data_IF_412954079066
#
_entry.id   IF_412954079066
#
_cell.length_a   1.000
_cell.length_b   1.000
_cell.length_c   1.000
_cell.angle_alpha   90.00
_cell.angle_beta   90.00
_cell.angle_gamma   90.00
#
_symmetry.space_group_name_H-M   'P 1'
#
loop_
_entity.id
_entity.type
_entity.pdbx_description
1 polymer ?
#
# COMPACT_ATOMS: atom_id res chain seq x y z
N UNK A 1 1.66 -5.45 17.68
CA UNK A 1 1.70 -6.89 17.21
C UNK A 1 1.02 -7.44 18.29
N UNK A 2 -0.11 -8.23 17.59
CA UNK A 2 -0.45 -9.47 18.35
C UNK A 2 0.39 -10.28 19.07
N UNK A 3 0.03 -10.82 20.43
CA UNK A 3 1.17 -11.81 20.95
C UNK A 3 1.05 -12.64 19.90
N UNK A 4 -0.28 -13.11 19.49
CA UNK A 4 -0.39 -14.35 18.45
C UNK A 4 0.63 -14.22 17.39
N UNK A 5 1.43 -13.05 16.93
CA UNK A 5 2.00 -13.31 15.62
C UNK A 5 3.87 -13.47 16.32
N UNK A 6 4.03 -12.74 17.48
CA UNK A 6 4.85 -13.06 18.18
C UNK A 6 5.48 -14.57 18.65
N UNK A 7 3.96 -15.30 18.66
CA UNK A 7 4.05 -16.43 19.06
C UNK A 7 4.54 -17.52 17.66
N UNK A 8 3.64 -17.34 16.83
CA UNK A 8 3.81 -17.61 14.78
C UNK A 8 4.99 -17.58 14.48
N UNK A 9 5.68 -16.51 14.98
CA UNK A 9 7.06 -16.09 14.63
C UNK A 9 8.31 -16.87 15.53
N UNK A 10 8.17 -17.07 16.64
CA UNK A 10 8.93 -18.09 17.50
C UNK A 10 8.62 -19.35 16.89
N UNK A 11 7.50 -19.85 16.73
CA UNK A 11 6.97 -21.24 16.48
C UNK A 11 7.97 -21.86 14.82
N UNK A 12 7.98 -20.74 13.73
CA UNK A 12 8.69 -21.13 12.68
C UNK A 12 10.35 -20.96 13.04
N UNK A 13 10.78 -20.14 13.91
CA UNK A 13 12.21 -19.65 13.61
C UNK A 13 12.47 -21.55 14.79
N UNK A 14 11.89 -21.90 15.83
CA UNK A 14 12.27 -23.10 16.84
C UNK A 14 12.25 -23.96 15.17
N UNK A 15 10.94 -24.31 14.52
CA UNK A 15 11.06 -25.51 13.32
C UNK A 15 12.37 -25.23 12.35
N UNK A 16 12.99 -24.23 12.01
CA UNK A 16 14.30 -23.83 11.17
C UNK A 16 15.53 -24.61 12.00
N UNK A 17 15.49 -24.08 13.45
CA UNK A 17 16.67 -24.88 14.34
C UNK A 17 16.38 -25.83 14.64
N UNK A 18 15.37 -26.75 14.19
CA UNK A 18 15.20 -28.36 14.66
C UNK A 18 16.21 -28.93 14.59
N UNK A 19 16.97 -29.32 13.40
CA UNK A 19 18.05 -30.15 14.05
C UNK A 19 19.09 -30.10 15.13
N UNK A 20 19.22 -28.49 15.09
CA UNK A 20 20.45 -28.39 15.89
C UNK A 20 20.00 -27.85 17.36
N UNK A 21 18.86 -27.97 17.67
CA UNK A 21 17.93 -28.04 18.87
C UNK A 21 17.80 -29.47 19.59
N UNK A 22 17.47 -30.25 18.37
CA UNK A 22 17.59 -32.18 18.73
C UNK A 22 19.10 -32.49 19.08
N UNK A 23 20.10 -31.89 18.04
CA UNK A 23 21.78 -32.42 17.85
C UNK A 23 21.74 -32.27 19.69
N UNK A 24 22.05 -30.99 20.13
CA UNK A 24 22.00 -30.59 21.52
C UNK A 24 21.23 -31.26 22.44
N UNK A 25 20.08 -31.49 22.22
CA UNK A 25 19.18 -32.72 22.89
C UNK A 25 19.40 -33.82 23.02
N UNK A 26 20.12 -34.63 22.67
CA UNK A 26 20.77 -35.41 22.39
C UNK A 26 22.06 -36.10 23.08
N UNK A 27 22.78 -34.52 22.53
CA UNK A 27 24.68 -35.22 23.45
C UNK A 27 24.02 -34.60 24.68
N UNK A 28 22.93 -33.37 25.21
CA UNK A 28 22.74 -33.74 26.93
C UNK A 28 22.37 -34.67 26.95
N UNK A 29 21.60 -35.75 26.27
CA UNK A 29 21.02 -36.89 26.77
C UNK A 29 21.87 -37.70 27.11
N UNK A 30 23.07 -38.08 26.17
CA UNK A 30 24.25 -38.73 25.95
C UNK A 30 25.47 -38.54 27.33
N UNK A 31 25.22 -37.05 27.90
CA UNK A 31 26.10 -36.62 29.41
C UNK A 31 24.75 -37.28 30.11
N UNK A 32 24.10 -37.17 30.19
CA UNK A 32 22.76 -37.17 31.16
C UNK A 32 23.11 -38.68 31.46
N UNK A 33 22.77 -39.70 30.19
CA UNK A 33 22.80 -40.96 30.72
C UNK A 33 24.47 -41.38 30.76
N UNK A 34 25.54 -40.94 30.62
CA UNK A 34 26.37 -41.69 30.68
C UNK A 34 26.95 -41.32 31.80
N UNK A 35 26.71 -40.05 33.02
CA UNK A 35 27.09 -39.65 34.59
C UNK A 35 25.67 -40.62 35.13
N UNK A 36 24.22 -40.68 34.98
CA UNK A 36 23.56 -41.60 35.33
C UNK A 36 24.00 -42.96 35.73
N UNK A 37 24.51 -43.99 34.99
CA UNK A 37 25.61 -44.72 35.02
C UNK A 37 26.70 -45.16 35.79
N UNK A 38 27.58 -44.16 35.60
CA UNK A 38 28.83 -43.98 36.64
C UNK A 38 28.71 -43.26 37.63
N UNK A 39 27.83 -42.45 38.20
CA UNK A 39 27.55 -41.65 39.49
C UNK A 39 26.06 -42.18 40.06
N UNK A 40 26.05 -43.82 40.13
CA UNK A 40 24.61 -44.26 40.80
C UNK A 40 24.15 -43.67 42.11
N UNK A 41 25.28 -43.21 42.90
CA UNK A 41 24.65 -41.99 44.08
C UNK A 41 24.10 -40.95 44.24
N UNK A 42 24.53 -40.01 43.22
CA UNK A 42 23.92 -38.52 42.97
C UNK A 42 22.52 -38.79 43.02
N UNK A 43 21.96 -37.98 43.46
CA UNK A 43 20.76 -37.57 43.79
C UNK A 43 20.18 -37.12 41.61
N UNK A 44 18.83 -37.21 41.38
CA UNK A 44 18.63 -36.91 40.10
C UNK A 44 19.43 -35.45 39.95
N UNK A 45 18.87 -34.60 40.52
CA UNK A 45 19.32 -32.92 40.87
C UNK A 45 20.94 -32.64 40.47
N UNK A 46 21.44 -33.99 41.15
CA UNK A 46 22.96 -33.42 40.80
C UNK A 46 23.84 -33.66 39.56
N UNK A 47 22.98 -34.99 39.19
CA UNK A 47 22.82 -35.44 37.64
C UNK A 47 22.81 -34.33 36.96
N UNK A 48 21.30 -33.51 36.88
CA UNK A 48 21.21 -32.95 36.37
C UNK A 48 21.82 -31.65 36.01
N UNK A 49 22.64 -31.26 37.01
CA UNK A 49 23.42 -30.12 37.64
C UNK A 49 25.14 -30.38 36.76
N UNK A 50 25.05 -31.80 36.64
CA UNK A 50 26.58 -32.69 36.26
C UNK A 50 26.73 -32.28 34.73
N UNK A 51 25.66 -33.14 34.21
CA UNK A 51 25.27 -33.19 32.79
C UNK A 51 25.23 -31.95 31.84
N UNK A 52 24.94 -30.75 32.49
CA UNK A 52 24.73 -29.07 32.68
C UNK A 52 26.15 -28.69 32.80
N UNK A 53 27.07 -29.52 32.83
CA UNK A 53 28.44 -29.08 33.49
C UNK A 53 28.82 -27.82 34.73
N UNK A 54 27.69 -27.40 35.59
CA UNK A 54 27.28 -26.60 36.67
C UNK A 54 28.37 -27.19 37.58
N UNK A 55 28.17 -28.79 37.69
CA UNK A 55 28.96 -29.42 38.68
C UNK A 55 29.90 -30.66 38.55
N UNK A 56 31.26 -30.60 38.93
CA UNK A 56 32.24 -31.40 38.65
C UNK A 56 31.85 -32.91 39.04
N UNK A 57 31.72 -34.07 38.30
CA UNK A 57 31.86 -35.27 38.55
C UNK A 57 32.88 -35.66 39.42
N UNK A 58 32.18 -36.61 40.25
CA UNK A 58 33.40 -37.45 41.05
C UNK A 58 34.44 -38.05 40.48
N UNK A 59 33.75 -39.25 39.46
CA UNK A 59 34.77 -39.85 38.73
C UNK A 59 35.02 -38.82 37.60
N UNK A 60 36.25 -38.77 37.48
CA UNK A 60 37.05 -38.27 36.38
C UNK A 60 37.74 -39.22 35.17
N UNK A 61 36.14 -38.99 34.13
CA UNK A 61 36.75 -40.30 33.36
C UNK A 61 37.16 -39.34 32.36
N UNK A 62 37.97 -39.49 31.19
CA UNK A 62 37.97 -38.99 29.53
C UNK A 62 36.96 -38.81 29.48
N UNK A 63 36.09 -39.66 28.72
CA UNK A 63 34.57 -39.02 28.96
C UNK A 63 33.95 -37.90 29.66
N UNK A 64 34.03 -38.09 30.84
CA UNK A 64 34.03 -36.34 31.64
C UNK A 64 34.25 -35.24 31.14
N UNK A 65 35.70 -35.38 30.79
CA UNK A 65 36.60 -34.64 30.63
C UNK A 65 36.29 -34.27 28.93
N UNK A 66 36.10 -34.99 28.43
CA UNK A 66 35.48 -34.67 26.99
C UNK A 66 34.23 -33.89 26.90
N UNK A 67 33.62 -34.04 27.52
CA UNK A 67 32.08 -33.84 28.06
C UNK A 67 32.27 -32.39 27.97
N UNK A 68 32.59 -32.21 29.06
CA UNK A 68 33.13 -31.37 29.77
C UNK A 68 33.68 -30.04 28.92
N UNK A 69 33.95 -30.06 27.95
CA UNK A 69 34.50 -29.08 27.22
C UNK A 69 33.65 -29.12 26.09
N UNK A 70 33.56 -30.21 25.62
CA UNK A 70 32.49 -30.29 24.34
C UNK A 70 30.87 -29.69 24.37
N UNK A 71 30.58 -29.64 25.44
CA UNK A 71 29.27 -29.19 26.03
C UNK A 71 29.13 -27.86 25.95
N UNK A 72 29.77 -27.65 26.62
CA UNK A 72 29.73 -26.03 26.82
C UNK A 72 29.74 -25.32 25.31
N UNK A 73 30.76 -25.51 24.59
CA UNK A 73 30.78 -24.78 23.25
C UNK A 73 29.72 -24.98 22.52
N UNK A 74 29.04 -26.48 22.40
CA UNK A 74 27.78 -26.84 21.31
C UNK A 74 27.07 -25.97 21.75
N UNK A 75 26.64 -25.81 22.95
CA UNK A 75 25.40 -24.42 23.63
C UNK A 75 25.55 -23.00 23.27
N UNK A 76 26.97 -22.83 23.36
CA UNK A 76 27.55 -21.08 22.80
C UNK A 76 27.38 -21.55 21.74
N UNK A 77 27.82 -22.14 20.37
CA UNK A 77 27.57 -21.96 19.53
C UNK A 77 26.18 -21.84 18.43
N UNK A 78 25.58 -23.09 19.28
CA UNK A 78 23.78 -23.29 18.56
C UNK A 78 23.24 -21.60 19.21
N UNK A 79 23.23 -21.89 20.97
CA UNK A 79 22.29 -20.05 21.76
C UNK A 79 23.20 -19.03 20.56
N UNK A 80 23.94 -18.81 20.58
CA UNK A 80 24.95 -17.97 20.12
C UNK A 80 24.39 -17.48 18.54
N UNK A 81 24.37 -18.74 17.37
CA UNK A 81 24.12 -18.91 16.28
C UNK A 81 22.54 -18.64 16.32
N UNK A 82 21.81 -19.07 17.00
CA UNK A 82 20.42 -18.82 17.06
C UNK A 82 20.02 -17.30 17.78
N UNK A 83 20.95 -16.39 18.32
CA UNK A 83 20.65 -15.13 18.67
C UNK A 83 20.94 -14.39 17.63
N UNK A 84 22.44 -14.47 16.76
CA UNK A 84 22.83 -13.65 15.97
C UNK A 84 22.09 -13.87 14.85
N UNK A 85 21.60 -14.98 14.60
CA UNK A 85 20.74 -15.18 13.20
C UNK A 85 18.91 -14.84 13.53
N UNK A 86 18.71 -14.50 14.49
CA UNK A 86 17.61 -13.54 15.08
C UNK A 86 17.92 -12.31 15.11
N UNK A 87 19.05 -11.42 15.60
CA UNK A 87 19.36 -10.72 14.98
C UNK A 87 19.32 -9.79 13.71
N UNK A 88 19.81 -10.77 12.72
CA UNK A 88 20.35 -10.38 11.09
C UNK A 88 19.24 -10.76 10.35
N UNK A 89 18.42 -11.54 11.00
CA UNK A 89 16.83 -11.47 10.36
C UNK A 89 16.22 -10.27 10.49
N UNK A 90 16.06 -10.31 11.71
CA UNK A 90 15.80 -8.65 11.88
C UNK A 90 16.38 -7.58 10.98
N UNK A 91 17.61 -7.80 10.15
CA UNK A 91 18.74 -6.75 9.27
C UNK A 91 18.11 -7.16 8.07
N UNK A 92 17.00 -7.89 7.45
CA UNK A 92 16.21 -7.94 6.17
C UNK A 92 14.71 -7.91 6.41
N UNK A 93 14.27 -7.05 7.04
CA UNK A 93 12.45 -6.62 7.07
C UNK A 93 12.03 -7.16 5.85
N UNK A 94 12.39 -6.67 4.54
CA UNK A 94 12.19 -7.45 2.72
C UNK A 94 11.82 -8.79 3.42
N UNK A 95 12.41 -10.08 3.48
CA UNK A 95 12.80 -10.99 3.99
C UNK A 95 11.40 -11.43 4.31
N UNK A 96 11.26 -10.75 5.75
CA UNK A 96 10.15 -11.33 6.94
C UNK A 96 9.10 -10.82 6.40
N UNK A 97 8.79 -9.72 5.94
CA UNK A 97 7.66 -9.14 4.96
C UNK A 97 6.93 -10.11 3.89
N UNK A 98 8.17 -10.52 3.29
CA UNK A 98 7.91 -11.67 2.36
C UNK A 98 7.40 -13.07 2.79
N UNK A 99 7.57 -13.42 3.56
CA UNK A 99 7.33 -14.84 4.56
C UNK A 99 6.05 -14.33 5.06
N UNK A 100 5.87 -13.26 5.64
CA UNK A 100 4.58 -13.25 6.24
C UNK A 100 3.04 -13.22 5.34
N UNK A 101 3.62 -12.60 4.64
CA UNK A 101 2.70 -12.34 3.37
C UNK A 101 2.20 -14.08 2.55
N UNK A 102 3.36 -14.90 2.78
CA UNK A 102 2.76 -16.28 1.81
C UNK A 102 2.12 -16.91 2.93
N UNK A 103 2.19 -16.33 4.50
CA UNK A 103 1.44 -17.24 5.44
C UNK A 103 0.22 -16.74 5.62
N UNK A 104 -0.15 -15.82 4.88
CA UNK A 104 -1.56 -15.15 5.25
C UNK A 104 -2.97 -16.07 4.37
N UNK A 105 -3.84 -16.07 5.32
CA UNK A 105 -5.32 -16.78 4.95
C UNK A 105 -6.47 -15.77 4.82
N UNK A 106 -7.29 -16.00 4.55
CA UNK A 106 -8.84 -15.49 4.35
C UNK A 106 -8.28 -13.91 4.90
N UNK A 107 -7.71 -13.28 3.87
CA UNK A 107 -6.75 -11.79 4.05
C UNK A 107 -7.33 -10.90 2.72
N UNK A 108 -7.02 -9.73 2.76
CA UNK A 108 -7.18 -9.17 1.66
C UNK A 108 -5.93 -9.01 1.02
N UNK A 109 -5.56 -8.69 -0.51
CA UNK A 109 -4.95 -8.47 -1.10
C UNK A 109 -4.53 -7.06 -1.60
N UNK A 110 -3.88 -6.08 -1.92
CA UNK A 110 -3.57 -5.00 -1.99
C UNK A 110 -2.62 -4.70 -3.07
N UNK A 111 -2.79 -4.43 -4.28
CA UNK A 111 -1.52 -4.30 -5.32
C UNK A 111 -1.68 -2.99 -5.57
N UNK A 112 -0.34 -2.42 -5.85
CA UNK A 112 -0.18 -1.18 -5.53
C UNK A 112 -0.16 -0.01 -4.51
N UNK A 113 0.60 1.03 -4.57
CA UNK A 113 0.93 1.65 -3.26
C UNK A 113 0.86 3.43 -3.43
N UNK A 114 -0.60 3.07 -4.04
CA UNK A 114 -1.10 4.74 -4.74
C UNK A 114 -1.82 5.32 -3.29
N UNK A 115 -2.35 6.53 -3.53
CA UNK A 115 -2.79 7.84 -2.30
C UNK A 115 -4.18 6.78 -1.93
N UNK A 116 -5.39 5.70 -3.09
CA UNK A 116 -5.99 5.05 -2.51
C UNK A 116 -5.21 3.64 -1.71
N UNK A 117 -4.26 3.03 -2.47
CA UNK A 117 -4.25 1.66 -1.64
C UNK A 117 -3.56 2.14 -0.25
N UNK A 118 -3.11 2.88 0.04
CA UNK A 118 -2.54 4.10 1.56
C UNK A 118 -3.79 3.55 2.66
N UNK A 119 -5.00 5.02 1.92
CA UNK A 119 -6.44 4.50 2.94
C UNK A 119 -6.76 3.15 2.73
N UNK A 120 -6.64 2.45 1.80
CA UNK A 120 -7.42 0.91 2.11
C UNK A 120 -6.67 0.35 3.02
N UNK A 121 -5.28 0.41 3.37
CA UNK A 121 -3.92 0.01 4.15
C UNK A 121 -4.22 0.50 5.98
N UNK A 122 -4.11 1.55 5.93
CA UNK A 122 -4.73 2.21 6.98
C UNK A 122 -6.28 1.79 7.64
N UNK A 123 -6.99 1.86 6.65
CA UNK A 123 -8.15 1.54 7.51
C UNK A 123 -8.12 -0.05 7.83
N UNK A 124 -7.56 -0.89 6.97
CA UNK A 124 -7.11 -2.07 7.14
C UNK A 124 -6.18 -2.50 8.56
N UNK A 125 -5.74 -1.41 8.54
CA UNK A 125 -4.75 -1.52 10.33
C UNK A 125 -5.21 -0.92 11.23
N UNK A 126 -6.29 -0.14 11.24
CA UNK A 126 -6.93 0.79 11.89
C UNK A 126 -7.88 -0.29 12.59
N UNK A 127 -8.67 -1.16 11.63
CA UNK A 127 -9.91 -2.01 11.76
C UNK A 127 -9.08 -3.64 12.49
N UNK A 128 -7.70 -3.59 12.48
CA UNK A 128 -7.33 -4.84 12.64
C UNK A 128 -7.68 -5.84 11.96
N UNK A 129 -7.50 -5.70 10.40
CA UNK A 129 -7.73 -6.67 9.51
C UNK A 129 -6.88 -7.45 8.87
N UNK A 130 -6.88 -8.09 7.97
CA UNK A 130 -5.74 -9.13 7.31
C UNK A 130 -5.86 -9.08 6.29
N UNK A 131 -4.54 -7.88 6.00
CA UNK A 131 -3.77 -7.81 4.53
C UNK A 131 -2.95 -8.25 4.03
N UNK A 132 -2.44 -8.30 2.92
CA UNK A 132 -1.08 -8.18 2.31
C UNK A 132 -1.07 -7.38 1.32
N UNK A 133 0.65 -6.45 1.17
CA UNK A 133 0.72 -5.70 0.08
C UNK A 133 1.60 -5.79 -1.12
N UNK A 134 1.24 -6.19 -2.41
CA UNK A 134 2.45 -5.90 -3.59
C UNK A 134 2.52 -4.81 -4.18
N UNK A 135 3.84 -4.62 -4.11
CA UNK A 135 3.76 -3.40 -4.75
C UNK A 135 5.78 -3.68 -5.69
N UNK A 136 6.04 -2.70 -6.35
CA UNK A 136 7.64 -3.04 -7.20
C UNK A 136 8.28 -2.02 -6.54
N UNK A 137 7.65 -0.59 -6.84
CA UNK A 137 8.62 0.41 -5.92
C UNK A 137 8.80 0.38 -4.18
N UNK A 138 9.74 -0.39 -3.65
CA UNK A 138 10.55 -0.54 -2.52
C UNK A 138 10.20 0.81 -1.59
N UNK A 139 10.62 2.08 -2.04
CA UNK A 139 9.99 3.40 -1.28
C UNK A 139 8.53 3.41 -0.91
N UNK A 140 7.64 3.35 -1.65
CA UNK A 140 6.46 3.48 -1.21
C UNK A 140 5.71 2.66 -0.46
N UNK A 141 6.58 1.29 0.36
CA UNK A 141 6.13 0.71 1.12
C UNK A 141 7.24 0.38 2.17
N UNK A 142 8.70 0.78 2.06
CA UNK A 142 9.49 1.02 3.52
C UNK A 142 8.72 1.19 4.66
N UNK A 143 8.35 1.92 4.78
CA UNK A 143 7.41 2.19 5.73
C UNK A 143 6.94 0.91 6.73
N UNK A 144 6.17 -0.03 5.57
CA UNK A 144 5.19 -0.71 6.06
C UNK A 144 6.44 -2.17 6.35
N UNK A 145 7.16 -2.20 5.40
CA UNK A 145 8.27 -3.25 5.70
C UNK A 145 8.85 -3.09 7.16
N UNK A 146 9.54 -1.75 7.22
CA UNK A 146 9.79 -1.29 8.82
C UNK A 146 9.51 -1.62 9.71
N UNK A 147 7.85 -1.46 9.80
CA UNK A 147 7.04 -1.83 10.67
C UNK A 147 6.23 -2.93 11.20
N UNK A 148 6.70 -4.31 9.96
CA UNK A 148 6.92 -5.73 10.12
C UNK A 148 5.72 -5.77 9.41
N UNK A 149 4.85 -5.09 8.62
CA UNK A 149 3.92 -5.83 7.64
C UNK A 149 3.84 -6.60 6.26
N UNK A 150 2.69 -7.69 6.63
CA UNK A 150 2.96 -8.34 4.85
C UNK A 150 3.39 -7.55 3.62
N UNK A 151 4.23 -7.72 2.80
CA UNK A 151 4.72 -6.43 1.63
C UNK A 151 5.28 -7.94 1.21
N UNK A 152 5.10 -8.01 -0.35
CA UNK A 152 5.61 -8.44 -1.58
C UNK A 152 6.25 -7.34 -2.27
N UNK A 153 7.34 -7.35 -2.62
CA UNK A 153 8.38 -6.46 -3.01
C UNK A 153 8.71 -7.66 -4.47
N UNK A 154 8.30 -6.80 -5.52
CA UNK A 154 8.10 -7.15 -6.91
C UNK A 154 7.02 -6.71 -7.79
N UNK A 155 7.17 -7.18 -9.02
CA UNK A 155 6.25 -7.27 -10.18
C UNK A 155 4.97 -7.97 -9.72
N UNK A 156 3.98 -7.12 -10.06
CA UNK A 156 2.60 -8.07 -9.85
C UNK A 156 2.02 -8.79 -10.77
N UNK A 157 2.76 -8.83 -12.03
CA UNK A 157 2.44 -9.51 -13.24
C UNK A 157 3.14 -10.57 -13.33
N UNK A 158 4.52 -10.93 -12.38
CA UNK A 158 5.04 -12.23 -12.31
C UNK A 158 4.29 -13.12 -11.49
N UNK A 159 3.98 -14.42 -11.66
CA UNK A 159 3.65 -15.11 -11.35
C UNK A 159 3.75 -15.21 -10.05
N UNK A 160 5.35 -15.58 -9.95
CA UNK A 160 5.89 -16.24 -8.19
C UNK A 160 5.85 -15.49 -7.55
N UNK A 161 5.59 -13.31 -7.68
CA UNK A 161 4.69 -12.74 -6.46
C UNK A 161 3.52 -12.82 -5.94
N UNK A 162 2.59 -13.55 -7.21
CA UNK A 162 0.86 -13.91 -7.31
C UNK A 162 1.11 -15.33 -6.20
N UNK A 163 2.10 -16.27 -6.47
CA UNK A 163 1.87 -17.64 -5.65
C UNK A 163 2.02 -17.30 -4.03
N UNK A 164 3.29 -15.64 -3.92
CA UNK A 164 3.72 -15.74 -2.42
C UNK A 164 2.69 -14.90 -1.99
N UNK A 165 1.47 -14.16 -2.55
CA UNK A 165 0.60 -13.74 -1.98
C UNK A 165 -0.71 -14.55 -1.41
N UNK A 166 -0.21 -15.65 -2.06
CA UNK A 166 -1.35 -16.75 -1.17
C UNK A 166 -2.91 -16.72 -1.73
N UNK A 167 -2.30 -16.19 -3.49
CA UNK A 167 -4.04 -15.72 -3.78
C UNK A 167 -5.34 -16.88 -3.85
N UNK A 168 -4.83 -18.48 -3.73
CA UNK A 168 -6.06 -19.26 -3.87
C UNK A 168 -7.09 -19.06 -2.85
N UNK A 169 -6.42 -18.44 -1.65
CA UNK A 169 -7.50 -18.54 0.44
C UNK A 169 -7.11 -16.82 0.49
N UNK A 170 -7.87 -16.21 -0.57
CA UNK A 170 -7.69 -14.93 -0.25
C UNK A 170 -9.49 -14.35 -0.19
N UNK A 171 -9.55 -13.18 0.99
CA UNK A 171 -11.03 -12.74 0.58
C UNK A 171 -11.57 -11.73 -0.23
N UNK A 172 -10.44 -10.71 -0.50
CA UNK A 172 -11.11 -9.87 -1.31
C UNK A 172 -9.43 -9.11 -1.72
N UNK A 173 -9.48 -8.97 -3.40
CA UNK A 173 -8.18 -8.24 -4.18
C UNK A 173 -8.64 -6.44 -4.37
N UNK A 174 -7.82 -5.89 -4.08
CA UNK A 174 -8.01 -4.24 -4.33
C UNK A 174 -6.55 -4.37 -5.37
N UNK A 175 -6.82 -3.82 -6.19
CA UNK A 175 -5.65 -3.85 -7.68
C UNK A 175 -6.09 -2.25 -8.07
N UNK A 176 -5.20 -1.55 -7.55
CA UNK A 176 -5.19 0.07 -7.07
C UNK A 176 -4.09 0.76 -8.57
N UNK A 177 -3.55 -0.73 -9.33
CA UNK A 177 -2.46 0.29 -9.79
C UNK A 177 -2.85 1.66 -11.00
N UNK A 178 -2.32 2.90 -11.23
CA UNK A 178 -2.87 3.42 -12.30
C UNK A 178 -2.48 2.61 -14.03
N UNK A 179 -1.48 1.71 -13.90
CA UNK A 179 -1.41 1.37 -15.52
C UNK A 179 -2.34 0.13 -15.80
N UNK A 180 -3.32 0.53 -16.78
CA UNK A 180 -4.70 -0.74 -17.27
C UNK A 180 -3.96 -1.68 -17.85
N UNK A 181 -2.82 -1.88 -18.32
CA UNK A 181 -2.19 -3.28 -19.17
C UNK A 181 -1.65 -4.18 -17.73
N UNK A 182 -1.42 -3.69 -16.55
CA UNK A 182 -1.11 -3.96 -15.55
C UNK A 182 -1.97 -4.64 -14.73
N UNK A 183 -3.19 -3.89 -14.55
CA UNK A 183 -4.82 -3.86 -13.89
C UNK A 183 -5.12 -5.09 -14.51
N UNK A 184 -4.94 -5.27 -16.20
CA UNK A 184 -5.33 -6.12 -16.57
C UNK A 184 -5.23 -7.68 -16.73
N UNK A 185 -3.55 -7.70 -16.89
CA UNK A 185 -2.93 -8.64 -16.57
C UNK A 185 -2.62 -9.55 -15.02
N UNK A 186 -2.94 -8.89 -14.12
CA UNK A 186 -3.01 -8.86 -13.10
C UNK A 186 -4.28 -10.00 -12.81
N UNK A 187 -5.12 -9.30 -12.95
CA UNK A 187 -7.26 -9.45 -13.20
C UNK A 187 -7.08 -10.95 -13.84
N UNK A 188 -6.25 -11.22 -14.96
CA UNK A 188 -6.09 -12.64 -15.83
C UNK A 188 -5.93 -13.24 -15.03
N UNK A 189 -4.40 -13.15 -14.48
CA UNK A 189 -3.54 -14.24 -13.79
C UNK A 189 -4.36 -14.54 -12.13
N UNK A 190 -4.69 -13.91 -11.86
CA UNK A 190 -5.35 -13.82 -10.33
C UNK A 190 -6.91 -14.49 -10.80
N UNK A 191 -7.13 -14.58 -11.66
CA UNK A 191 -9.11 -15.25 -11.89
C UNK A 191 -8.84 -16.51 -12.43
N UNK A 192 -7.39 -17.11 -12.80
CA UNK A 192 -6.68 -18.15 -13.14
C UNK A 192 -6.42 -18.75 -12.07
N UNK A 193 -6.02 -18.54 -10.89
CA UNK A 193 -5.88 -18.64 -9.82
C UNK A 193 -7.11 -19.11 -8.39
N UNK A 194 -7.81 -17.60 -8.33
CA UNK A 194 -9.06 -17.86 -7.88
C UNK A 194 -10.45 -17.63 -8.29
N UNK A 195 -11.22 -18.64 -8.51
CA UNK A 195 -12.15 -18.43 -9.77
C UNK A 195 -13.25 -17.70 -9.18
N UNK A 196 -13.13 -17.84 -7.07
CA UNK A 196 -14.28 -16.94 -6.96
C UNK A 196 -14.32 -15.69 -6.59
N UNK A 197 -13.07 -15.57 -5.64
CA UNK A 197 -12.81 -14.16 -4.61
C UNK A 197 -13.06 -12.39 -5.74
N UNK A 198 -13.83 -11.91 -5.12
CA UNK A 198 -13.91 -10.44 -5.61
C UNK A 198 -12.77 -9.63 -5.59
N UNK A 199 -12.74 -9.12 -6.46
CA UNK A 199 -11.80 -8.30 -7.31
C UNK A 199 -11.89 -6.98 -7.74
N UNK A 200 -11.37 -5.97 -7.06
CA UNK A 200 -12.04 -4.38 -7.23
C UNK A 200 -11.02 -4.01 -7.80
N UNK A 201 -11.02 -3.57 -9.50
CA UNK A 201 -10.11 -3.00 -10.25
C UNK A 201 -10.19 -1.63 -10.25
N UNK A 202 -9.44 -0.48 -10.32
CA UNK A 202 -8.85 0.75 -10.82
C UNK A 202 -8.91 0.95 -12.30
N UNK A 203 -9.71 1.39 -12.83
CA UNK A 203 -9.42 1.35 -14.21
C UNK A 203 -10.61 3.16 -14.70
N UNK A 204 -9.94 3.83 -15.50
CA UNK A 204 -10.84 4.79 -16.10
C UNK A 204 -11.71 4.59 -17.49
N UNK A 205 -11.58 3.77 -18.63
CA UNK A 205 -11.94 3.39 -19.80
C UNK A 205 -13.07 2.68 -19.39
N UNK A 206 -14.18 3.09 -19.55
CA UNK A 206 -15.25 2.47 -19.69
C UNK A 206 -15.55 1.02 -20.35
N UNK A 207 -14.76 0.98 -22.23
CA UNK A 207 -14.61 -0.08 -22.73
C UNK A 207 -14.03 -0.92 -21.91
N UNK A 208 -12.97 -0.61 -21.00
CA UNK A 208 -12.22 -1.41 -20.62
C UNK A 208 -12.61 -2.13 -19.69
N UNK A 209 -13.24 -1.66 -18.60
CA UNK A 209 -14.71 -1.86 -17.39
C UNK A 209 -15.91 -2.71 -17.59
N UNK A 210 -15.90 -2.40 -18.92
CA UNK A 210 -16.98 -3.80 -19.34
C UNK A 210 -16.53 -5.29 -19.90
N UNK A 211 -15.04 -5.07 -20.37
CA UNK A 211 -14.14 -5.82 -20.61
C UNK A 211 -14.16 -6.86 -19.45
N UNK A 212 -13.80 -6.10 -17.85
CA UNK A 212 -13.41 -7.23 -17.08
C UNK A 212 -14.93 -7.52 -16.58
N UNK A 213 -15.59 -6.73 -16.63
CA UNK A 213 -17.20 -7.47 -15.91
C UNK A 213 -17.69 -8.91 -16.89
N UNK A 214 -17.08 -9.29 -17.36
CA UNK A 214 -17.49 -10.65 -18.72
C UNK A 214 -17.47 -11.56 -17.46
N UNK A 215 -17.99 -12.85 -18.06
CA UNK A 215 -17.94 -13.79 -17.19
C UNK A 215 -16.70 -14.76 -16.57
N UNK A 216 -16.07 -14.37 -17.22
CA UNK A 216 -14.62 -15.07 -17.76
C UNK A 216 -13.93 -14.10 -16.30
N UNK A 217 -14.09 -13.10 -15.95
CA UNK A 217 -12.94 -11.97 -15.42
C UNK A 217 -13.87 -11.87 -13.91
N UNK A 218 -15.64 -11.54 -13.82
CA UNK A 218 -16.05 -10.95 -12.99
C UNK A 218 -15.38 -10.18 -12.52
N UNK A 219 -14.88 -8.97 -12.53
CA UNK A 219 -14.10 -7.84 -12.26
C UNK A 219 -15.17 -6.94 -11.38
N UNK A 220 -15.25 -6.26 -10.29
CA UNK A 220 -15.85 -5.17 -9.68
C UNK A 220 -14.70 -3.93 -10.14
N UNK A 221 -14.55 -3.35 -12.04
CA UNK A 221 -14.24 -2.17 -11.70
C UNK A 221 -15.10 -0.74 -11.38
N UNK A 222 -13.75 0.14 -11.03
CA UNK A 222 -14.34 1.43 -10.16
C UNK A 222 -13.27 2.83 -10.91
N UNK A 223 -13.44 3.89 -11.00
CA UNK A 223 -12.74 4.94 -11.82
C UNK A 223 -13.06 5.84 -10.26
N UNK A 224 -12.03 6.42 -9.81
CA UNK A 224 -11.98 7.62 -9.00
C UNK A 224 -11.65 9.00 -9.88
N UNK A 225 -11.09 8.83 -10.59
CA UNK A 225 -11.43 9.46 -11.73
C UNK A 225 -12.54 10.39 -12.47
N UNK A 226 -13.25 8.71 -12.37
CA UNK A 226 -14.44 8.84 -13.37
C UNK A 226 -15.68 10.02 -11.90
N UNK A 227 -15.56 9.34 -10.59
CA UNK A 227 -16.27 9.82 -9.11
C UNK A 227 -15.79 11.80 -9.47
N UNK A 228 -14.52 12.48 -9.81
CA UNK A 228 -14.48 13.46 -9.51
C UNK A 228 -14.91 14.01 -10.22
N UNK A 229 -15.10 13.28 -12.13
CA UNK A 229 -15.77 13.85 -13.23
C UNK A 229 -17.35 14.43 -13.12
N UNK A 230 -18.05 13.22 -11.99
CA UNK A 230 -19.22 13.86 -11.97
C UNK A 230 -19.76 14.64 -11.36
N UNK A 231 -18.42 14.77 -9.99
CA UNK A 231 -18.58 16.49 -9.28
C UNK A 231 -18.21 17.17 -9.92
N UNK A 232 -17.42 17.26 -10.85
CA UNK A 232 -16.91 18.50 -11.91
C UNK A 232 -17.92 18.58 -12.49
N UNK A 233 -18.47 18.22 -13.92
CA UNK A 233 -19.43 17.86 -14.34
C UNK A 233 -20.79 18.68 -13.84
N UNK A 234 -21.43 18.18 -12.48
CA UNK A 234 -21.96 19.08 -11.35
C UNK A 234 -21.96 20.69 -11.69
N UNK A 235 -20.52 20.72 -10.86
CA UNK A 235 -20.26 22.39 -10.65
C UNK A 235 -19.94 23.49 -12.10
N UNK A 236 -20.24 22.60 -13.37
CA UNK A 236 -20.15 23.19 -14.45
C UNK A 236 -21.40 23.11 -15.09
N UNK A 237 -22.00 22.51 -14.90
CA UNK A 237 -23.63 22.96 -15.40
C UNK A 237 -23.97 24.23 -15.21
N UNK A 238 -24.51 24.85 -16.87
CA UNK A 238 -24.91 25.83 -16.81
C UNK A 238 -24.65 26.94 -16.47
N UNK A 239 -23.06 27.37 -16.54
CA UNK A 239 -22.19 28.12 -16.10
C UNK A 239 -21.59 28.54 -17.80
N UNK A 240 -21.35 29.78 -17.97
CA UNK A 240 -21.05 30.14 -19.12
C UNK A 240 -19.05 31.17 -18.77
N UNK A 241 -18.51 31.52 -20.12
CA UNK A 241 -17.27 32.34 -19.35
C UNK A 241 -16.22 31.19 -19.65
N UNK A 242 -15.48 31.93 -19.19
CA UNK A 242 -13.43 31.10 -19.71
C UNK A 242 -13.01 30.65 -17.97
N UNK A 243 -12.42 29.69 -18.50
CA UNK A 243 -11.99 28.15 -17.60
C UNK A 243 -10.61 28.47 -17.99
N UNK A 244 -10.25 28.04 -16.43
CA UNK A 244 -8.13 27.96 -16.06
C UNK A 244 -8.28 26.61 -15.44
N UNK A 245 -8.04 25.77 -16.09
CA UNK A 245 -7.45 24.48 -15.66
C UNK A 245 -5.62 24.37 -16.00
N UNK A 246 -5.15 23.78 -14.55
CA UNK A 246 -4.09 24.17 -14.38
C UNK A 246 -3.17 22.43 -13.91
N UNK A 247 -2.80 21.94 -14.61
CA UNK A 247 -2.25 20.78 -14.20
C UNK A 247 -1.58 19.67 -15.36
N UNK A 248 -0.96 18.49 -15.25
CA UNK A 248 -0.28 17.72 -16.45
C UNK A 248 -0.67 16.36 -16.10
N UNK A 249 -1.42 15.88 -15.66
CA UNK A 249 -2.10 14.88 -15.51
C UNK A 249 -3.37 14.18 -16.37
N UNK A 250 -3.58 13.34 -16.34
CA UNK A 250 -5.01 12.68 -16.93
C UNK A 250 -6.41 13.07 -16.42
N UNK A 251 -5.91 13.38 -14.90
CA UNK A 251 -7.19 13.95 -14.55
C UNK A 251 -7.56 15.50 -15.09
N UNK A 252 -6.67 16.41 -14.99
CA UNK A 252 -6.52 17.51 -15.33
C UNK A 252 -6.82 17.72 -16.78
N UNK A 253 -6.59 16.77 -18.09
CA UNK A 253 -7.01 16.97 -19.26
C UNK A 253 -8.33 16.23 -19.37
N UNK A 254 -8.85 15.46 -18.56
CA UNK A 254 -10.36 15.19 -18.78
C UNK A 254 -11.01 16.38 -18.13
N UNK A 255 -10.72 16.93 -17.07
CA UNK A 255 -11.54 18.48 -17.38
C UNK A 255 -11.19 19.28 -18.39
N UNK A 256 -10.11 19.50 -18.45
CA UNK A 256 -10.19 20.77 -19.73
C UNK A 256 -11.05 20.09 -21.05
N UNK A 257 -11.04 19.01 -21.81
CA UNK A 257 -12.17 18.34 -22.27
C UNK A 257 -13.81 18.67 -22.12
N UNK A 258 -13.49 17.75 -21.12
CA UNK A 258 -15.20 18.02 -20.39
C UNK A 258 -15.59 19.12 -20.63
N UNK A 259 -14.89 20.20 -19.86
CA UNK A 259 -15.54 21.21 -20.09
C UNK A 259 -15.41 22.09 -20.89
N UNK A 260 -14.29 21.51 -21.82
CA UNK A 260 -14.49 22.24 -23.62
C UNK A 260 -15.60 22.24 -24.54
N UNK A 261 -16.30 20.92 -24.47
CA UNK A 261 -17.40 20.51 -25.15
C UNK A 261 -18.57 21.09 -24.92
N UNK A 262 -18.55 21.97 -23.67
CA UNK A 262 -19.83 22.72 -23.27
C UNK A 262 -19.53 24.12 -24.18
N UNK A 263 -20.78 24.17 -25.18
CA UNK A 263 -20.94 25.23 -26.41
C UNK A 263 -20.59 26.76 -25.80
N UNK A 264 -20.97 27.37 -24.40
CA UNK A 264 -21.07 28.17 -23.45
C UNK A 264 -19.53 28.29 -22.75
N UNK A 265 -18.94 27.71 -23.00
CA UNK A 265 -17.27 27.97 -22.15
C UNK A 265 -16.12 28.08 -23.09
N UNK A 266 -15.22 28.66 -22.83
CA UNK A 266 -13.62 28.74 -23.54
C UNK A 266 -12.62 28.15 -22.44
N UNK A 267 -12.04 27.21 -22.60
CA UNK A 267 -11.02 26.73 -21.61
C UNK A 267 -9.77 26.65 -22.00
N UNK A 268 -8.91 27.22 -20.59
CA UNK A 268 -7.68 27.68 -20.96
C UNK A 268 -6.80 26.48 -20.10
N UNK A 269 -5.92 25.65 -20.55
CA UNK A 269 -5.16 24.39 -19.96
C UNK A 269 -4.27 24.76 -20.11
N UNK A 270 -3.22 25.03 -19.15
CA UNK A 270 -1.97 25.17 -18.93
C UNK A 270 -1.21 23.82 -18.14
N UNK A 271 -0.24 23.34 -19.12
CA UNK A 271 0.41 22.01 -19.21
C UNK A 271 1.73 22.37 -19.58
N UNK A 272 2.92 21.93 -19.33
CA UNK A 272 4.14 22.03 -19.79
C UNK A 272 4.60 20.80 -19.95
N UNK A 273 4.07 20.23 -19.62
CA UNK A 273 4.75 18.22 -19.91
C UNK A 273 3.82 17.64 -20.97
N UNK A 274 3.21 17.99 -21.31
CA UNK A 274 2.15 17.76 -22.47
C UNK A 274 2.36 15.79 -22.17
N UNK A 275 1.72 15.47 -21.24
CA UNK A 275 1.87 13.67 -20.98
C UNK A 275 1.00 12.69 -22.18
N UNK A 276 0.76 13.15 -23.43
CA UNK A 276 0.93 12.52 -24.74
C UNK A 276 -0.75 12.45 -24.76
N UNK A 277 -1.92 12.94 -24.12
CA UNK A 277 -3.13 12.86 -23.95
C UNK A 277 -3.77 13.67 -25.87
N UNK A 278 -3.58 12.63 -26.44
CA UNK A 278 -4.29 12.85 -27.55
C UNK A 278 -5.80 13.79 -27.26
N UNK A 279 -6.06 15.00 -27.72
CA UNK A 279 -7.32 16.00 -27.39
C UNK A 279 -7.85 15.76 -29.22
N UNK A 280 -9.58 15.50 -29.26
CA UNK A 280 -9.90 16.14 -30.30
C UNK A 280 -10.09 17.56 -30.24
N UNK A 281 -9.28 18.39 -31.29
CA UNK A 281 -9.10 19.62 -31.39
C UNK A 281 -10.47 20.72 -31.23
N UNK A 282 -10.62 20.82 -29.77
CA UNK A 282 -11.64 21.87 -30.23
C UNK A 282 -11.16 23.28 -29.97
N UNK A 283 -11.72 24.24 -30.93
CA UNK A 283 -11.76 25.72 -31.23
C UNK A 283 -11.80 26.80 -29.82
N UNK A 284 -12.56 25.43 -29.08
CA UNK A 284 -12.63 25.87 -27.39
C UNK A 284 -11.71 25.45 -26.84
N UNK A 285 -10.75 24.84 -26.90
CA UNK A 285 -9.79 24.28 -26.09
C UNK A 285 -8.15 25.05 -26.32
N UNK A 286 -7.45 25.93 -25.42
CA UNK A 286 -6.42 26.79 -25.67
C UNK A 286 -5.55 25.80 -25.05
N UNK A 287 -4.26 24.87 -25.83
CA UNK A 287 -3.54 24.27 -24.71
C UNK A 287 -2.01 25.68 -24.41
N UNK A 288 -1.93 25.28 -23.43
CA UNK A 288 -0.80 26.70 -23.33
C UNK A 288 0.38 25.81 -22.24
N UNK A 289 1.31 25.50 -23.01
CA UNK A 289 2.88 25.28 -23.04
C UNK A 289 3.64 25.80 -21.60
N UNK A 290 3.31 26.19 -20.48
CA UNK A 290 3.39 27.12 -20.01
C UNK A 290 3.23 26.61 -18.20
N UNK A 291 4.11 26.37 -17.72
CA UNK A 291 3.72 26.73 -15.90
C UNK A 291 2.78 27.55 -15.17
N UNK A 292 1.62 27.60 -14.91
CA UNK A 292 1.20 28.87 -14.25
C UNK A 292 1.05 28.51 -12.62
N UNK A 293 2.60 29.29 -12.24
CA UNK A 293 3.30 29.46 -10.55
C UNK A 293 2.33 30.56 -10.22
N UNK A 294 2.11 31.68 -10.97
CA UNK A 294 1.34 32.60 -10.30
C UNK A 294 0.53 33.23 -11.56
N UNK A 295 0.14 34.20 -11.12
CA UNK A 295 -1.21 35.28 -12.14
C UNK A 295 -0.22 35.83 -13.06
N UNK A 296 0.78 36.20 -13.04
CA UNK A 296 1.54 36.89 -14.02
C UNK A 296 1.79 36.17 -15.11
N UNK A 297 1.92 34.82 -15.31
CA UNK A 297 1.58 33.58 -16.10
C UNK A 297 0.82 33.50 -16.83
N UNK A 298 -0.16 33.89 -15.67
CA UNK A 298 -2.02 33.62 -16.47
C UNK A 298 -2.58 34.74 -17.58
N UNK A 299 -2.07 35.47 -17.32
CA UNK A 299 -2.79 37.17 -17.65
C UNK A 299 -2.26 37.31 -19.10
N UNK A 300 -1.07 37.01 -19.41
CA UNK A 300 -1.08 37.15 -20.64
C UNK A 300 -1.80 36.43 -21.85
N UNK A 301 -2.58 35.18 -21.21
CA UNK A 301 -2.99 34.19 -21.99
C UNK A 301 -4.30 34.28 -21.89
N UNK A 302 -4.82 34.71 -20.48
CA UNK A 302 -6.35 35.05 -20.29
C UNK A 302 -6.94 36.09 -19.71
N UNK A 303 -7.76 36.83 -20.62
CA UNK A 303 -8.53 37.83 -19.36
C UNK A 303 -9.33 37.33 -18.20
N UNK A 304 -8.26 37.74 -16.77
CA UNK A 304 -8.92 37.00 -15.85
C UNK A 304 -10.07 37.90 -15.72
N UNK A 305 -10.38 38.83 -15.89
CA UNK A 305 -12.47 39.42 -15.28
C UNK A 305 -13.34 38.51 -16.16
N UNK A 306 -12.87 37.43 -17.36
CA UNK A 306 -13.98 36.74 -17.75
C UNK A 306 -14.05 35.70 -17.24
N UNK A 307 -13.41 35.58 -16.22
CA UNK A 307 -12.81 33.76 -16.41
C UNK A 307 -14.02 33.72 -15.03
N UNK A 308 -14.30 32.78 -14.97
CA UNK A 308 -15.93 32.26 -14.12
C UNK A 308 -15.34 31.35 -13.16
N UNK A 309 -14.35 30.30 -13.64
CA UNK A 309 -14.05 28.97 -12.89
C UNK A 309 -12.75 28.52 -12.70
N UNK A 310 -11.50 28.68 -12.00
CA UNK A 310 -10.28 28.12 -12.10
C UNK A 310 -10.09 26.03 -11.30
N UNK A 311 -9.48 25.68 -12.11
CA UNK A 311 -9.35 24.55 -11.71
C UNK A 311 -7.64 23.82 -11.62
N UNK A 312 -7.29 24.40 -10.40
CA UNK A 312 -5.80 24.11 -10.02
C UNK A 312 -5.34 22.02 -9.54
N UNK A 313 -5.08 21.27 -10.39
CA UNK A 313 -4.59 20.15 -10.29
C UNK A 313 -3.40 19.71 -10.29
N UNK A 314 -2.87 19.81 -9.80
CA UNK A 314 -1.28 19.62 -9.50
C UNK A 314 -1.12 18.65 -8.88
N UNK A 315 -0.43 17.39 -8.93
CA UNK A 315 -0.68 15.88 -8.42
C UNK A 315 0.58 16.29 -7.04
N UNK A 316 1.41 16.68 -7.28
CA UNK A 316 2.65 16.92 -7.04
C UNK A 316 2.88 17.65 -5.53
N UNK A 317 3.16 16.32 -4.40
CA UNK A 317 3.09 17.51 -3.06
C UNK A 317 4.08 18.77 -2.83
N UNK A 318 5.30 18.58 -3.94
CA UNK A 318 6.20 20.05 -3.92
C UNK A 318 5.47 20.83 -4.82
N UNK A 319 4.16 20.60 -4.83
CA UNK A 319 3.34 22.16 -5.69
C UNK A 319 2.36 22.51 -5.05
N UNK A 320 2.33 21.55 -3.90
CA UNK A 320 1.03 22.09 -3.08
C UNK A 320 1.18 23.53 -2.90
N UNK A 321 2.31 23.65 -1.77
CA UNK A 321 2.52 25.50 -1.58
C UNK A 321 2.02 26.33 -2.98
N UNK A 322 2.14 26.57 -3.88
CA UNK A 322 1.93 27.23 -5.36
C UNK A 322 0.38 26.86 -5.45
N UNK A 323 -0.04 26.10 -5.71
CA UNK A 323 -1.73 25.45 -5.46
C UNK A 323 -2.30 26.46 -4.41
N UNK A 324 -1.99 26.44 -3.45
CA UNK A 324 -2.33 27.21 -1.94
C UNK A 324 -2.14 28.73 -2.44
N UNK A 325 -0.85 29.29 -2.54
CA UNK A 325 -0.44 30.29 -3.36
C UNK A 325 -1.39 30.92 -4.63
N UNK A 326 -2.26 30.13 -5.16
CA UNK A 326 -2.41 30.90 -6.41
C UNK A 326 -4.11 30.53 -5.88
N UNK A 327 -4.48 29.89 -5.26
CA UNK A 327 -6.23 29.84 -5.09
C UNK A 327 -6.11 31.27 -4.00
N UNK A 328 -5.21 31.62 -3.01
CA UNK A 328 -5.55 32.77 -2.35
C UNK A 328 -5.47 34.19 -3.19
N UNK A 329 -4.12 34.16 -4.18
CA UNK A 329 -4.42 34.92 -5.38
C UNK A 329 -5.72 35.18 -6.07
N UNK A 330 -6.07 34.38 -6.49
CA UNK A 330 -7.64 34.02 -6.90
C UNK A 330 -8.73 34.93 -6.18
N UNK A 331 -8.42 34.56 -5.06
CA UNK A 331 -9.63 34.75 -4.33
C UNK A 331 -9.29 36.08 -3.64
N UNK A 332 -8.34 36.69 -3.11
CA UNK A 332 -8.09 37.83 -3.16
C UNK A 332 -8.20 39.32 -4.38
N UNK A 333 -7.33 38.81 -5.43
CA UNK A 333 -8.37 39.61 -6.34
C UNK A 333 -9.22 39.63 -7.68
N UNK A 334 -10.18 38.05 -7.76
CA UNK A 334 -11.18 37.89 -8.71
C UNK A 334 -12.10 37.32 -7.86
N UNK A 335 -12.48 37.82 -6.51
CA UNK A 335 -13.46 37.17 -5.38
C UNK A 335 -14.64 36.45 -6.17
N UNK A 336 -15.19 37.05 -7.42
CA UNK A 336 -16.20 36.08 -8.29
C UNK A 336 -15.62 34.57 -8.90
N UNK A 337 -14.38 34.53 -9.16
CA UNK A 337 -14.07 33.28 -9.78
C UNK A 337 -13.90 32.12 -8.82
N UNK A 338 -14.84 30.74 -9.22
CA UNK A 338 -15.22 29.74 -8.82
C UNK A 338 -13.54 28.85 -8.55
N UNK A 339 -13.11 28.71 -7.62
CA UNK A 339 -11.87 28.19 -7.42
C UNK A 339 -12.11 26.72 -6.98
N UNK A 340 -11.17 25.68 -7.68
CA UNK A 340 -11.40 24.30 -7.34
C UNK A 340 -10.39 23.68 -7.13
N UNK A 341 -9.43 23.08 -5.89
CA UNK A 341 -8.20 22.73 -5.67
C UNK A 341 -8.54 21.26 -5.90
N UNK A 342 -7.60 20.50 -6.60
CA UNK A 342 -7.52 19.22 -6.23
C UNK A 342 -6.61 19.05 -5.33
N UNK A 343 -6.51 18.59 -4.03
CA UNK A 343 -5.90 17.65 -3.01
C UNK A 343 -5.62 16.20 -2.59
N UNK A 344 -4.63 15.57 -2.24
CA UNK A 344 -4.70 14.10 -2.15
C UNK A 344 -4.81 14.44 -0.16
N UNK A 345 -3.98 14.91 0.53
CA UNK A 345 -3.88 15.00 1.77
C UNK A 345 -4.87 15.82 2.72
N UNK A 346 -5.92 15.25 3.12
CA UNK A 346 -7.17 15.97 4.15
C UNK A 346 -6.61 17.21 4.93
N UNK A 347 -5.49 17.35 5.14
CA UNK A 347 -4.82 18.04 6.52
C UNK A 347 -5.25 19.25 5.77
N UNK A 348 -4.96 19.34 4.50
CA UNK A 348 -4.64 20.66 3.72
C UNK A 348 -6.05 21.35 3.33
N UNK A 349 -7.20 20.44 3.31
CA UNK A 349 -8.86 20.63 3.35
C UNK A 349 -9.07 22.39 3.56
N UNK A 350 -8.80 22.64 5.09
CA UNK A 350 -8.83 23.60 5.98
C UNK A 350 -8.45 24.54 5.61
N UNK A 351 -7.32 24.68 5.18
CA UNK A 351 -6.30 25.49 4.53
C UNK A 351 -7.36 25.77 3.01
N UNK A 352 -7.13 25.23 1.98
CA UNK A 352 -8.04 25.84 0.83
C UNK A 352 -9.40 26.66 1.09
N UNK A 353 -10.29 25.62 2.53
CA UNK A 353 -11.54 25.93 2.70
C UNK A 353 -11.25 28.08 2.95
N UNK A 354 -10.05 28.20 3.74
CA UNK A 354 -9.81 29.54 3.95
C UNK A 354 -9.98 30.47 2.67
N UNK A 355 -9.41 30.04 1.37
CA UNK A 355 -9.58 30.84 0.17
C UNK A 355 -10.88 30.71 -0.23
N UNK A 356 -12.07 30.05 -0.03
CA UNK A 356 -13.04 30.32 -0.62
C UNK A 356 -13.16 29.00 -1.40
N UNK A 357 -12.09 28.04 -1.89
CA UNK A 357 -12.08 27.10 -3.02
C UNK A 357 -12.47 25.59 -2.30
N UNK A 358 -12.99 25.30 -3.05
CA UNK A 358 -13.73 23.91 -3.28
C UNK A 358 -12.78 23.04 -3.76
N UNK A 359 -12.42 21.57 -2.65
CA UNK A 359 -11.71 21.01 -3.32
C UNK A 359 -12.23 19.52 -3.65
N UNK A 360 -11.60 18.59 -4.53
CA UNK A 360 -11.93 17.75 -5.03
C UNK A 360 -10.82 16.45 -4.90
N UNK A 361 -11.22 15.18 -5.64
CA UNK A 361 -10.25 13.75 -5.41
C UNK A 361 -9.44 13.42 -4.48
N UNK A 362 -9.83 13.47 -3.22
CA UNK A 362 -9.68 13.42 -1.94
C UNK A 362 -9.55 12.04 -1.80
N UNK A 363 -8.36 11.50 -1.62
CA UNK A 363 -8.01 10.00 -1.07
C UNK A 363 -9.08 9.35 -0.43
N UNK A 364 -9.96 10.05 0.88
CA UNK A 364 -10.68 9.44 1.44
C UNK A 364 -11.82 9.45 0.52
N UNK A 365 -12.57 10.37 -0.05
CA UNK A 365 -13.53 10.94 -0.51
C UNK A 365 -13.57 9.55 -1.79
N UNK A 366 -12.85 9.01 -2.21
CA UNK A 366 -12.32 7.76 -3.06
C UNK A 366 -12.39 6.53 -1.71
N UNK A 367 -11.81 6.34 -0.92
CA UNK A 367 -12.21 4.81 -0.36
C UNK A 367 -13.30 4.77 0.32
N UNK A 368 -14.52 6.14 0.77
CA UNK A 368 -15.88 6.17 0.81
C UNK A 368 -16.82 5.43 -0.35
N UNK A 369 -16.57 5.92 -1.77
CA UNK A 369 -17.39 6.15 -2.44
C UNK A 369 -16.69 4.27 -2.87
N UNK A 370 -15.24 3.57 -2.79
CA UNK A 370 -15.57 2.56 -2.68
C UNK A 370 -15.88 1.28 -1.54
N UNK A 371 -16.10 1.53 -0.37
CA UNK A 371 -16.65 1.61 0.63
C UNK A 371 -18.50 1.14 0.45
N UNK A 372 -19.16 1.92 -0.75
CA UNK A 372 -20.51 1.60 -1.45
C UNK A 372 -20.79 0.48 -2.37
N UNK A 373 -19.74 0.21 -3.11
CA UNK A 373 -19.47 -0.84 -4.07
C UNK A 373 -18.70 -2.11 -3.71
N UNK A 374 -17.91 -2.37 -2.96
CA UNK A 374 -17.67 -3.51 -2.22
C UNK A 374 -18.64 -4.27 -1.27
N UNK A 375 -18.26 -5.41 -1.17
CA UNK A 375 -19.49 -6.69 -0.90
C UNK A 375 -19.14 -6.26 0.52
N UNK A 376 -20.92 -6.86 0.85
CA UNK A 376 -20.81 -6.52 3.09
C UNK A 376 -19.88 -7.12 4.05
N UNK A 377 -19.17 -8.09 3.30
CA UNK A 377 -18.09 -9.10 3.63
C UNK A 377 -16.76 -8.30 3.77
N UNK A 378 -16.37 -7.64 2.96
CA UNK A 378 -15.50 -6.68 2.72
C UNK A 378 -14.51 -6.29 3.88
N UNK A 379 -13.20 -6.38 3.59
CA UNK A 379 -12.48 -5.43 5.06
C UNK A 379 -12.59 -4.05 5.30
N UNK A 380 -12.78 -3.68 4.08
CA UNK A 380 -12.99 -1.91 3.86
C UNK A 380 -14.51 -1.49 4.36
N UNK A 381 -15.54 -2.72 4.01
CA UNK A 381 -16.88 -2.40 4.60
C UNK A 381 -17.13 -1.34 5.77
N UNK A 382 -18.12 -0.58 5.87
CA UNK A 382 -17.84 0.82 7.00
C UNK A 382 -18.57 -0.63 8.06
N UNK A 383 -18.37 -0.76 9.26
CA UNK A 383 -18.84 -1.78 10.43
C UNK A 383 -19.73 -0.67 11.08
N UNK A 384 -19.85 0.05 10.76
CA UNK A 384 -21.13 0.93 11.40
C UNK A 384 -21.53 2.12 10.44
N UNK A 385 -22.89 2.55 10.49
CA UNK A 385 -23.10 3.57 8.93
C UNK A 385 -23.15 5.08 9.79
N UNK A 386 -21.60 5.40 10.37
CA UNK A 386 -21.08 6.87 10.69
C UNK A 386 -20.49 6.63 8.86
N UNK A 387 -21.19 7.46 8.49
CA UNK A 387 -20.60 8.65 7.79
C UNK A 387 -19.93 9.21 8.19
N UNK A 388 -18.70 9.36 7.94
CA UNK A 388 -17.64 10.56 8.60
C UNK A 388 -18.25 11.44 7.96
#
# INVERSE_FOLDING_TARGET
>A
MSLMNSLIAAHLKIKQYRIQFLLLFLVWLMGFTFFALTEPFQNLWDLFLISLTVRNPQIASDFANFFGLIWPILLEVIVFGFLVGELLEKYNPVVTSRILAKHKHNHTVIIGSDHLAKRIIEYCIENKENFSVMEDNEELVEDLINNGYPVILGDPTDNANLEIANLEDVKEIFICVDDVRISMICTEKIRKINKECPIYVRIFEDHVQEYLKQDEFNAYPFSTSKWAMDLIHDWCKGKEGKVIVIGRDRLTHRIAHQVSADHNRETYLFDDEHTGIEFEQSDKLHLINDIAHFLSDIRPHVNLDEVTQVFICWKLESEFDKALYLASKFNLRYPNIEIYVRIADEELIDLVKRYNAKTFSTSQNALELLQQIVTPDSAIYPENGIKL
#
